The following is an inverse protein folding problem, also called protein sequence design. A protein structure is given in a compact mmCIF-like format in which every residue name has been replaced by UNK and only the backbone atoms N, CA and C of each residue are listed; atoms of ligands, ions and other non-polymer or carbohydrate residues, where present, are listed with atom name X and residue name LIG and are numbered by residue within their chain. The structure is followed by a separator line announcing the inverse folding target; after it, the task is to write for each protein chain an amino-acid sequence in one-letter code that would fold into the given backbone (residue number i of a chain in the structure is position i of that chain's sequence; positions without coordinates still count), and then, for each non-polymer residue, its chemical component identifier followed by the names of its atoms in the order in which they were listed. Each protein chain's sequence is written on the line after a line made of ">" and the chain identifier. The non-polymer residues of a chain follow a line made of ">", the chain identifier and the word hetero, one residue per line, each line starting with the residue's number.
data_IF_306799187256
#
_entry.id   IF_306799187256
#
_cell.length_a   1.000
_cell.length_b   1.000
_cell.length_c   1.000
_cell.angle_alpha   90.00
_cell.angle_beta   90.00
_cell.angle_gamma   90.00
#
_symmetry.space_group_name_H-M   'P 1'
#
loop_
_entity.id
_entity.type
_entity.pdbx_description
1 polymer ?
#
# COMPACT_ATOMS: atom_id res chain seq x y z
N UNK A 1 5.85 -14.81 -9.11
CA UNK A 1 5.16 -13.16 -9.54
C UNK A 1 4.43 -12.99 -7.96
N UNK A 2 4.45 -11.00 -8.08
CA UNK A 2 4.29 -10.88 -7.18
C UNK A 2 2.52 -10.12 -7.23
N UNK A 3 1.87 -10.73 -6.22
CA UNK A 3 0.20 -9.85 -6.45
C UNK A 3 0.18 -8.85 -5.44
N UNK A 4 -0.19 -8.08 -5.87
CA UNK A 4 -0.59 -6.37 -5.56
C UNK A 4 -1.64 -6.36 -5.61
N UNK A 5 -2.84 -6.13 -4.42
CA UNK A 5 -3.88 -5.52 -4.33
C UNK A 5 -3.86 -3.45 -3.89
N UNK A 6 -4.71 -2.44 -4.89
CA UNK A 6 -4.64 -1.27 -4.91
C UNK A 6 -5.96 -1.15 -4.21
N UNK A 7 -6.75 -0.66 -3.32
CA UNK A 7 -7.72 -0.31 -2.13
C UNK A 7 -7.64 0.95 -2.36
N UNK A 8 -8.56 2.04 -3.47
CA UNK A 8 -8.71 3.59 -3.21
C UNK A 8 -9.65 3.81 -4.44
N UNK A 9 -10.19 5.00 -3.41
CA UNK A 9 -10.97 5.83 -4.40
C UNK A 9 -11.11 6.93 -5.56
N UNK A 10 -9.22 6.51 -5.55
CA UNK A 10 -8.38 7.49 -7.02
C UNK A 10 -7.63 6.39 -7.20
N UNK A 11 -8.05 4.99 -7.81
CA UNK A 11 -7.36 3.95 -7.88
C UNK A 11 -6.06 4.11 -9.58
N UNK A 12 -7.56 5.15 -10.60
CA UNK A 12 -6.67 5.71 -11.71
C UNK A 12 -5.70 6.21 -11.45
N UNK A 13 -5.41 6.85 -10.75
CA UNK A 13 -4.49 8.38 -10.16
C UNK A 13 -3.21 7.68 -9.70
N UNK A 14 -3.32 6.73 -9.42
CA UNK A 14 -2.24 6.24 -7.79
C UNK A 14 -1.78 4.90 -8.65
N UNK A 15 -2.87 4.12 -9.36
CA UNK A 15 -2.61 2.86 -10.37
C UNK A 15 -0.75 2.77 -11.33
N UNK A 16 -1.13 4.17 -11.85
CA UNK A 16 0.44 4.37 -12.68
C UNK A 16 1.61 4.52 -12.02
N UNK A 17 1.57 5.52 -10.76
CA UNK A 17 2.50 5.34 -9.98
C UNK A 17 3.15 4.15 -9.46
N UNK A 18 2.24 2.88 -8.89
CA UNK A 18 2.70 1.81 -8.34
C UNK A 18 3.24 1.29 -9.79
N UNK A 19 2.60 0.75 -10.69
CA UNK A 19 3.31 0.52 -11.82
C UNK A 19 4.72 0.57 -12.16
N UNK A 20 4.64 1.96 -12.28
CA UNK A 20 6.14 2.11 -12.73
C UNK A 20 6.98 2.02 -11.72
N UNK A 21 6.73 1.93 -10.30
CA UNK A 21 7.87 1.58 -9.16
C UNK A 21 7.97 0.40 -9.56
N UNK A 22 7.26 -0.43 -9.69
CA UNK A 22 7.39 -2.02 -9.44
C UNK A 22 8.84 -2.72 -10.91
N UNK A 23 7.74 -1.48 -12.11
CA UNK A 23 8.82 -1.74 -13.24
C UNK A 23 10.22 -1.47 -13.06
N UNK A 24 10.52 -0.40 -12.21
CA UNK A 24 11.64 0.02 -12.53
C UNK A 24 12.60 -0.86 -10.69
N UNK A 25 11.84 -1.83 -10.05
CA UNK A 25 12.59 -2.70 -9.21
C UNK A 25 12.60 -4.12 -10.55
N UNK A 26 12.13 -4.39 -11.79
CA UNK A 26 13.00 -5.12 -12.18
C UNK A 26 11.80 -6.05 -11.54
N UNK A 27 10.29 -6.52 -11.02
CA UNK A 27 9.95 -7.49 -10.38
C UNK A 27 8.35 -7.65 -11.04
N UNK A 28 8.42 -9.45 -11.64
CA UNK A 28 7.35 -9.76 -12.12
C UNK A 28 5.73 -9.56 -11.21
N UNK A 29 5.28 -8.50 -11.54
CA UNK A 29 3.87 -8.59 -10.75
C UNK A 29 2.73 -8.22 -11.45
N UNK A 30 1.57 -8.26 -10.84
CA UNK A 30 0.06 -8.42 -11.09
C UNK A 30 -0.73 -7.35 -10.25
N UNK A 31 -0.96 -6.23 -10.68
CA UNK A 31 -1.60 -5.22 -9.76
C UNK A 31 -3.31 -5.80 -10.35
N UNK A 32 -4.27 -5.24 -9.13
CA UNK A 32 -5.27 -5.79 -9.21
C UNK A 32 -6.29 -4.72 -8.30
N UNK A 33 -7.18 -4.41 -8.70
CA UNK A 33 -8.65 -3.85 -8.07
C UNK A 33 -8.74 -4.64 -6.46
N UNK A 34 -9.02 -3.94 -5.43
CA UNK A 34 -9.33 -5.15 -4.30
C UNK A 34 -10.05 -5.94 -4.39
N UNK A 35 -10.20 -7.56 -4.28
CA UNK A 35 -11.20 -8.49 -3.90
C UNK A 35 -11.19 -9.32 -2.90
N UNK A 36 -12.14 -9.95 -2.42
CA UNK A 36 -12.28 -10.75 -1.26
C UNK A 36 -11.35 -11.76 -1.55
N UNK A 37 -12.00 -12.53 -2.74
CA UNK A 37 -11.65 -13.42 -3.19
C UNK A 37 -10.26 -14.48 -3.36
N UNK A 38 -9.10 -13.28 -3.23
CA UNK A 38 -7.91 -13.69 -2.98
C UNK A 38 -6.88 -13.09 -2.66
N UNK A 39 -6.12 -13.92 -1.75
CA UNK A 39 -5.21 -12.96 -0.67
C UNK A 39 -3.92 -12.27 -1.90
N UNK A 40 -3.70 -11.30 -1.68
CA UNK A 40 -2.62 -11.38 -2.22
C UNK A 40 -1.24 -10.97 -1.57
N UNK A 41 0.16 -10.59 -1.69
CA UNK A 41 1.33 -10.75 -0.93
C UNK A 41 1.33 -9.25 -0.82
N UNK A 42 0.91 -7.96 -1.66
CA UNK A 42 0.83 -6.74 -1.24
C UNK A 42 -0.35 -6.01 -1.30
N UNK A 43 -0.92 -5.39 -0.41
CA UNK A 43 -1.76 -4.33 -0.61
C UNK A 43 -1.53 -2.79 -0.12
N UNK A 44 -1.98 -1.65 -0.87
CA UNK A 44 -1.86 -0.72 -0.86
C UNK A 44 -3.46 -0.22 -0.88
N UNK A 45 -3.57 0.66 0.52
CA UNK A 45 -4.67 1.21 1.03
C UNK A 45 -4.54 2.49 1.14
N UNK A 46 -5.32 3.32 0.13
CA UNK A 46 -5.92 4.65 0.68
C UNK A 46 -6.54 5.02 1.63
N UNK A 47 -6.18 5.63 2.55
CA UNK A 47 -7.34 6.26 3.77
C UNK A 47 -6.95 7.87 3.38
N UNK A 48 -8.38 8.60 3.80
CA UNK A 48 -8.51 9.66 3.83
C UNK A 48 -8.73 10.42 5.43
N UNK A 49 -9.14 9.44 6.20
CA UNK A 49 -10.14 10.02 7.46
C UNK A 49 -9.74 8.46 8.02
N UNK A 50 -10.45 8.49 9.31
CA UNK A 50 -10.37 7.55 10.63
C UNK A 50 -11.03 6.08 10.32
N UNK A 51 -12.09 6.45 10.04
CA UNK A 51 -13.56 5.50 9.09
C UNK A 51 -12.51 4.73 8.26
N UNK A 52 -11.17 4.75 7.05
CA UNK A 52 -10.53 4.23 6.41
C UNK A 52 -10.01 2.98 6.56
N UNK A 53 -9.43 3.10 7.90
CA UNK A 53 -8.90 2.25 8.45
C UNK A 53 -9.77 0.89 8.91
N UNK A 54 -10.95 0.64 8.76
CA UNK A 54 -11.87 -0.48 8.97
C UNK A 54 -11.42 -1.64 8.14
N UNK A 55 -11.01 -1.03 6.95
CA UNK A 55 -10.43 -2.42 5.98
C UNK A 55 -9.34 -3.09 6.53
N UNK A 56 -8.58 -2.18 7.65
CA UNK A 56 -7.15 -3.05 8.19
C UNK A 56 -7.35 -3.95 9.13
N UNK A 57 -8.92 -4.06 9.96
CA UNK A 57 -8.80 -5.41 10.62
C UNK A 57 -8.89 -6.35 9.55
N UNK A 58 -9.83 -6.38 8.37
CA UNK A 58 -10.06 -7.79 7.48
C UNK A 58 -8.63 -8.10 7.32
N UNK A 59 -7.77 -6.92 6.57
CA UNK A 59 -6.59 -7.33 5.90
C UNK A 59 -5.54 -8.15 6.99
N UNK A 60 -5.48 -7.93 8.28
CA UNK A 60 -4.71 -8.08 9.19
C UNK A 60 -5.01 -9.82 9.80
N UNK A 61 -6.01 -10.04 9.02
CA UNK A 61 -6.04 -11.44 9.41
C UNK A 61 -5.15 -12.32 8.40
N UNK A 62 -5.10 -11.61 7.37
CA UNK A 62 -4.08 -12.28 6.31
C UNK A 62 -2.71 -12.57 6.67
N UNK A 63 -2.06 -13.39 6.96
CA UNK A 63 -0.88 -13.85 7.60
C UNK A 63 0.01 -13.57 6.05
N UNK A 64 1.61 -12.82 6.57
CA UNK A 64 2.44 -13.00 5.36
C UNK A 64 1.88 -11.76 4.03
N UNK A 65 1.29 -11.25 4.57
CA UNK A 65 1.09 -9.72 3.35
C UNK A 65 1.31 -9.03 3.95
N UNK A 66 2.66 -7.64 3.12
CA UNK A 66 2.70 -6.69 3.17
C UNK A 66 1.56 -5.40 3.11
N UNK A 67 0.98 -4.37 4.30
CA UNK A 67 0.04 -3.58 4.04
C UNK A 67 0.80 -2.04 3.99
N UNK A 68 0.81 -1.43 2.81
CA UNK A 68 1.78 -0.13 2.65
C UNK A 68 0.47 0.47 2.62
N UNK A 69 0.02 1.87 3.51
CA UNK A 69 -0.56 2.95 3.59
C UNK A 69 -0.29 4.07 2.37
N UNK A 70 -1.66 4.47 1.71
CA UNK A 70 -1.15 5.75 1.03
C UNK A 70 -2.44 7.24 1.61
N UNK A 71 -1.74 8.09 2.52
CA UNK A 71 -3.19 8.88 3.02
C UNK A 71 -2.16 10.12 3.43
N UNK A 72 -2.67 11.07 4.07
CA UNK A 72 -2.56 12.65 4.57
C UNK A 72 -1.70 12.52 5.31
N UNK A 73 -0.71 13.70 4.93
CA UNK A 73 0.43 14.08 6.37
C UNK A 73 -0.42 14.28 7.19
N UNK A 74 -0.57 13.45 8.34
CA UNK A 74 -1.56 13.58 9.67
C UNK A 74 -0.80 12.62 10.78
N UNK A 75 -0.18 13.41 11.30
CA UNK A 75 0.11 12.65 12.51
C UNK A 75 -0.70 11.58 13.22
N UNK A 76 -1.74 11.54 13.54
CA UNK A 76 -2.39 10.87 13.91
C UNK A 76 -3.36 9.79 13.51
N UNK A 77 -3.46 9.46 12.23
CA UNK A 77 -3.61 8.89 11.23
C UNK A 77 -2.27 7.77 10.76
N UNK A 78 -1.28 8.33 11.28
CA UNK A 78 0.22 7.89 11.30
C UNK A 78 0.79 7.09 12.37
N UNK A 79 0.03 7.61 13.50
CA UNK A 79 0.30 6.95 14.45
C UNK A 79 -0.87 5.87 14.77
N UNK A 80 -1.90 5.60 14.04
CA UNK A 80 -2.98 4.63 14.50
C UNK A 80 -2.63 3.48 13.41
N UNK A 81 -1.84 3.69 12.53
CA UNK A 81 -1.16 2.94 11.21
C UNK A 81 -0.47 2.03 12.14
N UNK A 82 0.83 2.56 12.54
CA UNK A 82 1.95 2.21 13.05
C UNK A 82 1.44 1.23 14.24
N UNK A 83 0.28 1.61 15.15
CA UNK A 83 -0.54 0.61 16.26
C UNK A 83 -1.00 -0.63 15.21
N UNK A 84 -1.39 -0.42 14.37
CA UNK A 84 -2.14 -1.43 13.80
C UNK A 84 -1.38 -2.76 13.01
N UNK A 85 0.13 -1.87 12.97
CA UNK A 85 1.17 -2.75 12.27
C UNK A 85 1.30 -3.18 10.92
N UNK A 86 0.93 -1.72 10.20
CA UNK A 86 1.29 -1.63 8.84
C UNK A 86 2.61 -1.86 8.51
N UNK A 87 3.28 -1.66 7.13
CA UNK A 87 4.71 -1.31 7.44
C UNK A 87 4.84 -0.54 6.53
N UNK A 88 4.74 -0.05 6.07
CA UNK A 88 4.69 1.54 6.14
C UNK A 88 3.11 3.01 5.28
N UNK A 89 3.62 3.95 5.92
CA UNK A 89 2.60 4.77 5.15
C UNK A 89 3.24 5.43 4.65
N UNK A 90 2.69 5.84 3.48
CA UNK A 90 3.03 6.67 1.57
C UNK A 90 2.36 8.25 2.39
N UNK A 91 2.60 9.52 2.41
CA UNK A 91 1.88 10.97 1.85
C UNK A 91 1.48 10.81 0.43
N UNK A 92 0.28 10.89 0.44
CA UNK A 92 -0.24 10.94 -0.90
C UNK A 92 -0.05 11.70 -1.71
N UNK A 93 0.36 13.22 -1.48
CA UNK A 93 0.99 14.23 -2.57
C UNK A 93 2.43 14.07 -2.75
N UNK A 94 3.12 13.03 -1.69
CA UNK A 94 4.57 12.79 -2.26
C UNK A 94 4.50 11.19 -2.41
N UNK A 95 3.71 10.61 -3.06
CA UNK A 95 4.15 9.02 -3.12
C UNK A 95 5.23 8.81 -4.26
N UNK A 96 5.20 9.60 -5.22
CA UNK A 96 6.38 9.37 -6.20
C UNK A 96 8.23 9.25 -5.92
N UNK A 97 8.00 10.59 -4.92
CA UNK A 97 9.03 10.92 -4.50
C UNK A 97 9.25 10.07 -3.14
N UNK A 98 8.97 9.27 -2.48
CA UNK A 98 8.28 8.26 -1.74
C UNK A 98 8.91 7.25 -1.77
N UNK A 99 8.51 6.56 -3.28
CA UNK A 99 8.49 5.50 -3.67
C UNK A 99 10.42 5.23 -4.08
N UNK A 100 11.16 6.41 -4.77
CA UNK A 100 12.69 6.50 -4.82
C UNK A 100 13.15 6.66 -3.39
N UNK A 101 12.52 7.20 -2.47
CA UNK A 101 13.32 6.99 -0.89
C UNK A 101 13.10 5.58 -0.25
N UNK A 102 12.34 4.97 -0.54
CA UNK A 102 11.88 3.69 0.15
C UNK A 102 12.68 2.49 -1.03
N UNK A 103 12.59 2.84 -2.20
CA UNK A 103 13.08 1.77 -3.05
C UNK A 103 13.71 0.35 -2.33
N UNK A 104 15.23 0.86 -2.16
CA UNK A 104 15.76 -0.51 -1.58
C UNK A 104 15.10 -0.86 0.21
N UNK A 105 14.52 -0.64 0.84
CA UNK A 105 13.67 -0.96 1.53
C UNK A 105 12.25 -2.10 1.35
N UNK A 106 11.90 -1.68 0.13
CA UNK A 106 10.60 -1.94 -0.31
C UNK A 106 11.11 -3.53 -1.24
N UNK A 107 12.06 -3.36 -2.15
CA UNK A 107 12.59 -4.54 -2.64
C UNK A 107 13.29 -5.45 -1.38
N UNK A 108 13.57 -5.19 -0.43
CA UNK A 108 14.20 -6.20 0.85
C UNK A 108 13.05 -6.62 0.64
N UNK A 109 12.17 -6.23 1.55
CA UNK A 109 10.86 -6.89 2.34
C UNK A 109 10.34 -7.66 0.82
N UNK A 110 10.12 -7.26 -0.11
CA UNK A 110 9.58 -8.72 -1.28
C UNK A 110 10.55 -9.53 -1.63
#
# INVERSE_FOLDING_TARGET
>A
MIRISLISKHYQQIEPLIQQFFNDLQIEYKLTNYTHQTIQDIYFVEIEKKNDLNILNHLKKLNSTLIYIIGPKDFDLVSICLQMQTHLYFINNELEKQFIHYHDFIQKQI
#
